data_IF_914156169031
#
_entry.id   IF_914156169031
#
_cell.length_a   1.000
_cell.length_b   1.000
_cell.length_c   1.000
_cell.angle_alpha   90.00
_cell.angle_beta   90.00
_cell.angle_gamma   90.00
#
_symmetry.space_group_name_H-M   'P 1'
#
loop_
_entity.id
_entity.type
_entity.pdbx_description
1 polymer ?
#
# COMPACT_ATOMS: atom_id res chain seq x y z
N UNK A 1 -12.53 -26.24 -29.01
CA UNK A 1 -10.94 -26.06 -28.65
C UNK A 1 -11.47 -24.87 -27.27
N UNK A 2 -11.34 -25.52 -25.79
CA UNK A 2 -11.39 -24.13 -25.04
C UNK A 2 -10.29 -23.48 -24.84
N UNK A 3 -10.52 -22.65 -25.70
CA UNK A 3 -9.42 -21.01 -25.69
C UNK A 3 -10.57 -19.89 -26.28
N UNK A 4 -11.76 -19.79 -25.15
CA UNK A 4 -12.28 -18.45 -25.16
C UNK A 4 -12.64 -18.17 -23.83
N UNK A 5 -12.39 -17.32 -23.03
CA UNK A 5 -12.01 -16.00 -22.94
C UNK A 5 -10.71 -15.34 -22.18
N UNK A 6 -9.53 -15.16 -22.44
CA UNK A 6 -8.65 -14.40 -22.03
C UNK A 6 -9.59 -12.82 -22.15
N UNK A 7 -9.86 -12.40 -20.74
CA UNK A 7 -10.32 -11.57 -20.90
C UNK A 7 -9.27 -10.33 -20.80
N UNK A 8 -9.54 -9.19 -21.55
CA UNK A 8 -8.38 -7.79 -21.17
C UNK A 8 -8.50 -7.38 -19.51
N UNK A 9 -9.55 -7.32 -19.40
CA UNK A 9 -9.73 -6.77 -17.87
C UNK A 9 -10.16 -7.64 -17.33
N UNK A 10 -9.52 -7.89 -15.58
CA UNK A 10 -10.01 -8.55 -14.50
C UNK A 10 -10.44 -7.70 -13.91
N UNK A 11 -11.83 -8.25 -12.68
CA UNK A 11 -11.94 -7.21 -11.56
C UNK A 11 -11.56 -7.54 -10.22
N UNK A 12 -11.30 -6.70 -9.53
CA UNK A 12 -10.62 -6.81 -8.44
C UNK A 12 -11.93 -6.01 -7.39
N UNK A 13 -12.72 -6.52 -6.24
CA UNK A 13 -13.81 -6.01 -5.26
C UNK A 13 -13.15 -6.02 -4.23
N UNK A 14 -12.88 -4.75 -3.64
CA UNK A 14 -12.06 -4.14 -2.41
C UNK A 14 -12.95 -3.60 -1.45
N UNK A 15 -12.55 -4.25 -0.22
CA UNK A 15 -13.02 -3.42 1.04
C UNK A 15 -14.34 -3.94 1.08
N UNK A 16 -15.38 -3.68 2.13
CA UNK A 16 -16.77 -4.39 3.16
C UNK A 16 -17.30 -3.42 2.28
N UNK A 17 -17.12 -2.11 1.47
CA UNK A 17 -18.18 -1.77 0.26
C UNK A 17 -18.22 -2.31 -0.89
N UNK A 18 -17.17 -3.41 -1.18
CA UNK A 18 -16.95 -4.40 -2.42
C UNK A 18 -16.99 -2.88 -4.01
N UNK A 19 -16.14 -2.01 -3.36
CA UNK A 19 -15.90 -1.32 -4.64
C UNK A 19 -14.84 -2.14 -5.66
N UNK A 20 -15.57 -1.86 -7.07
CA UNK A 20 -15.13 -2.66 -7.97
C UNK A 20 -13.92 -2.22 -9.29
N UNK A 21 -12.90 -2.67 -9.07
CA UNK A 21 -11.74 -1.77 -10.18
C UNK A 21 -11.47 -2.72 -11.68
N UNK A 22 -11.63 -2.30 -12.38
CA UNK A 22 -11.44 -3.16 -13.59
C UNK A 22 -9.73 -2.63 -14.15
N UNK A 23 -8.91 -3.65 -14.20
CA UNK A 23 -7.54 -3.57 -14.29
C UNK A 23 -7.56 -4.51 -15.47
N UNK A 24 -6.21 -4.09 -16.21
CA UNK A 24 -5.79 -4.84 -17.26
C UNK A 24 -5.38 -6.42 -16.52
N UNK A 25 -5.42 -7.06 -16.98
CA UNK A 25 -5.11 -8.29 -16.29
C UNK A 25 -4.10 -8.82 -16.47
N UNK A 26 -3.25 -8.34 -17.69
CA UNK A 26 -1.52 -8.49 -18.46
C UNK A 26 -0.88 -7.77 -16.97
N UNK A 27 -1.48 -6.75 -16.86
CA UNK A 27 -0.32 -5.61 -15.78
C UNK A 27 -0.74 -6.40 -14.66
N UNK A 28 -1.59 -7.37 -14.18
CA UNK A 28 -2.11 -7.61 -12.28
C UNK A 28 -0.78 -8.72 -12.26
N UNK A 29 -1.43 -9.55 -13.85
CA UNK A 29 -0.16 -10.95 -13.96
C UNK A 29 1.33 -11.05 -14.14
N UNK A 30 1.52 -9.84 -14.64
CA UNK A 30 2.93 -9.38 -14.79
C UNK A 30 3.54 -9.01 -13.33
N UNK A 31 3.18 -7.81 -12.86
CA UNK A 31 3.75 -7.24 -11.91
C UNK A 31 3.46 -8.19 -10.48
N UNK A 32 2.41 -8.89 -10.06
CA UNK A 32 1.97 -9.43 -9.17
C UNK A 32 1.96 -11.38 -9.36
N UNK A 33 2.59 -12.32 -8.71
CA UNK A 33 2.84 -13.41 -8.77
C UNK A 33 1.19 -14.31 -7.86
N UNK A 34 0.73 -12.98 -7.02
CA UNK A 34 -0.94 -13.59 -6.75
C UNK A 34 -1.86 -13.33 -7.51
N UNK A 35 -2.06 -12.46 -8.14
CA UNK A 35 -2.87 -12.34 -9.41
C UNK A 35 -2.99 -12.99 -10.47
N UNK A 36 -1.52 -13.19 -10.78
CA UNK A 36 -0.90 -14.17 -12.03
C UNK A 36 -1.36 -15.90 -11.36
N UNK A 37 -1.56 -16.02 -9.98
CA UNK A 37 -2.32 -17.34 -9.57
C UNK A 37 -3.59 -17.49 -9.53
N UNK A 38 -4.24 -16.93 -9.24
CA UNK A 38 -5.91 -16.14 -8.87
C UNK A 38 -6.12 -16.55 -10.11
N UNK A 39 -5.63 -15.62 -11.20
CA UNK A 39 -6.69 -15.49 -12.28
C UNK A 39 -6.27 -16.66 -13.50
N UNK A 40 -4.93 -17.41 -13.09
CA UNK A 40 -5.28 -18.02 -14.18
C UNK A 40 -4.97 -19.95 -13.03
N UNK A 41 -5.63 -19.92 -12.05
CA UNK A 41 -5.62 -20.65 -11.62
C UNK A 41 -6.43 -21.94 -11.66
N UNK A 42 -7.02 -23.02 -10.95
CA UNK A 42 -7.99 -23.78 -11.02
C UNK A 42 -9.80 -23.26 -10.41
N UNK A 43 -9.26 -21.53 -9.53
CA UNK A 43 -10.17 -21.50 -8.51
C UNK A 43 -11.54 -20.58 -9.19
N UNK A 44 -12.64 -20.15 -8.30
CA UNK A 44 -13.77 -19.35 -9.02
C UNK A 44 -13.01 -18.27 -9.61
N UNK A 45 -12.05 -17.91 -8.50
CA UNK A 45 -11.76 -16.05 -9.52
C UNK A 45 -11.32 -16.41 -10.69
N UNK A 46 -10.79 -17.63 -10.98
CA UNK A 46 -10.40 -17.78 -12.91
C UNK A 46 -11.33 -17.92 -13.80
N UNK A 47 -12.31 -18.41 -13.29
CA UNK A 47 -13.53 -18.84 -14.00
C UNK A 47 -14.26 -17.72 -14.12
N UNK A 48 -14.59 -16.60 -13.20
CA UNK A 48 -15.50 -15.27 -12.42
C UNK A 48 -14.42 -14.17 -13.32
N UNK A 49 -12.93 -14.14 -13.58
CA UNK A 49 -12.33 -13.10 -13.34
C UNK A 49 -12.52 -12.46 -12.40
N UNK A 50 -12.77 -12.36 -11.38
CA UNK A 50 -13.24 -11.44 -10.18
C UNK A 50 -12.35 -11.81 -8.76
N UNK A 51 -11.58 -11.45 -8.26
CA UNK A 51 -10.32 -11.21 -7.64
C UNK A 51 -11.35 -10.51 -5.75
N UNK A 52 -11.01 -10.94 -4.88
CA UNK A 52 -11.85 -10.14 -3.51
C UNK A 52 -10.91 -10.19 -2.13
N UNK A 53 -11.03 -8.89 -2.07
CA UNK A 53 -9.97 -8.20 -0.99
C UNK A 53 -10.73 -7.56 -0.23
N UNK A 54 -11.56 -7.93 1.21
CA UNK A 54 -12.01 -7.50 1.85
C UNK A 54 -11.23 -7.17 3.16
N UNK A 55 -10.59 -7.12 3.21
CA UNK A 55 -9.20 -6.37 4.42
C UNK A 55 -8.65 -5.05 3.92
N UNK A 56 -8.36 -4.77 2.33
CA UNK A 56 -7.70 -4.00 1.63
C UNK A 56 -8.38 -2.57 1.95
N UNK A 57 -8.16 -1.83 2.52
CA UNK A 57 -8.66 -0.03 2.28
C UNK A 57 -8.14 0.25 0.88
N UNK A 58 -9.72 1.15 0.34
CA UNK A 58 -9.73 1.49 -1.10
C UNK A 58 -8.80 2.30 -1.18
N UNK A 59 -7.92 3.60 -0.62
CA UNK A 59 -7.36 3.94 -0.93
C UNK A 59 -5.69 3.59 -0.91
N UNK A 60 -5.54 2.65 -0.16
CA UNK A 60 -4.36 1.97 -0.47
C UNK A 60 -3.95 1.11 -1.81
N UNK A 61 -5.29 0.78 -2.13
CA UNK A 61 -5.81 -0.37 -2.96
C UNK A 61 -5.74 1.20 -4.57
N UNK A 62 -5.88 1.88 -4.56
CA UNK A 62 -5.76 3.11 -5.99
C UNK A 62 -4.71 3.43 -6.02
N UNK A 63 -3.25 3.42 -4.83
CA UNK A 63 -1.92 3.69 -4.82
C UNK A 63 -1.55 2.14 -5.73
N UNK A 64 -1.91 1.05 -5.16
CA UNK A 64 -1.48 -0.35 -6.33
C UNK A 64 -2.05 0.10 -7.83
N UNK A 65 -3.10 0.32 -7.56
CA UNK A 65 -3.79 0.43 -9.14
C UNK A 65 -2.49 1.34 -10.20
N UNK A 66 -2.85 2.87 -9.42
CA UNK A 66 -1.71 4.26 -9.73
C UNK A 66 -0.51 3.76 -10.27
N UNK A 67 0.39 2.64 -9.69
CA UNK A 67 1.38 2.25 -9.82
C UNK A 67 1.76 1.24 -10.88
N UNK A 68 0.48 0.08 -11.20
CA UNK A 68 0.67 -0.76 -11.58
C UNK A 68 1.19 0.12 -13.52
N UNK A 69 -0.13 1.27 -13.24
CA UNK A 69 -0.23 2.11 -14.44
C UNK A 69 1.21 3.28 -14.96
N UNK A 70 1.63 3.47 -13.59
CA UNK A 70 2.75 4.70 -13.91
C UNK A 70 4.23 4.01 -13.85
N UNK A 71 3.87 2.83 -12.51
CA UNK A 71 5.81 2.68 -12.40
C UNK A 71 6.10 3.31 -11.08
N UNK A 72 5.14 4.13 -10.55
CA UNK A 72 5.38 5.18 -9.67
C UNK A 72 5.00 4.94 -8.53
N UNK A 73 5.03 5.47 -7.20
CA UNK A 73 4.67 5.38 -5.47
C UNK A 73 4.50 6.93 -5.47
N UNK A 74 3.05 7.34 -5.05
CA UNK A 74 3.18 8.65 -4.65
C UNK A 74 4.35 9.00 -4.14
N UNK A 75 4.40 10.51 -4.00
CA UNK A 75 5.77 11.30 -3.31
C UNK A 75 4.83 11.79 -1.82
N UNK A 76 5.60 12.33 -1.04
CA UNK A 76 4.81 13.55 0.13
C UNK A 76 4.42 14.76 -0.58
N UNK A 77 5.29 15.12 -1.92
CA UNK A 77 5.08 16.63 -2.31
C UNK A 77 4.02 16.52 -4.12
N UNK A 78 3.82 15.05 -3.94
CA UNK A 78 2.67 14.90 -4.98
C UNK A 78 1.35 15.50 -4.90
N UNK A 79 1.60 16.92 -5.28
CA UNK A 79 0.69 17.90 -5.46
C UNK A 79 -0.49 17.79 -6.47
N UNK A 80 -0.81 16.82 -6.65
CA UNK A 80 -1.55 16.00 -8.08
C UNK A 80 -2.44 15.26 -7.16
N UNK A 81 -2.61 15.01 -5.66
CA UNK A 81 -3.83 15.17 -4.52
C UNK A 81 -4.89 15.80 -5.16
N UNK A 82 -5.55 16.51 -6.37
CA UNK A 82 -6.26 17.22 -6.51
C UNK A 82 -6.88 16.67 -7.43
N UNK A 83 -8.38 15.93 -6.29
CA UNK A 83 -9.58 15.01 -7.51
C UNK A 83 -9.51 14.83 -8.80
N UNK A 84 -9.77 13.74 -9.19
CA UNK A 84 -9.94 13.13 -10.55
C UNK A 84 -11.36 12.27 -9.97
N UNK A 85 -12.27 12.37 -10.38
CA UNK A 85 -13.36 11.99 -10.44
C UNK A 85 -13.98 11.35 -9.19
N UNK A 86 -13.98 11.97 -8.22
CA UNK A 86 -14.83 11.90 -6.92
C UNK A 86 -14.12 10.81 -5.97
N UNK A 87 -13.09 10.12 -6.43
CA UNK A 87 -12.05 9.67 -5.70
C UNK A 87 -11.45 9.95 -4.27
N UNK A 88 -11.51 9.44 -3.15
CA UNK A 88 -10.99 9.85 -2.22
C UNK A 88 -9.80 9.89 -1.80
N UNK A 89 -8.89 10.94 -2.28
CA UNK A 89 -7.41 10.70 -1.89
C UNK A 89 -7.30 11.34 -0.53
N UNK A 90 -7.22 10.37 0.10
CA UNK A 90 -6.28 10.61 1.72
C UNK A 90 -5.10 11.11 1.44
N UNK A 91 -4.48 12.06 1.96
CA UNK A 91 -3.31 12.71 2.00
C UNK A 91 -2.28 11.50 2.50
N UNK A 92 -1.09 10.86 1.49
CA UNK A 92 -0.29 9.93 0.97
C UNK A 92 0.49 10.33 2.69
N UNK A 93 0.96 9.50 3.48
CA UNK A 93 1.40 10.00 4.67
C UNK A 93 2.22 8.61 4.54
N UNK A 94 2.80 8.81 5.57
CA UNK A 94 4.11 7.47 6.11
C UNK A 94 3.97 6.19 6.31
N UNK A 95 2.42 6.43 7.03
CA UNK A 95 2.07 4.80 7.09
C UNK A 95 1.16 4.62 5.91
N UNK A 96 0.48 5.31 5.36
CA UNK A 96 -0.15 4.97 3.55
C UNK A 96 1.54 4.07 3.03
N UNK A 97 2.23 4.64 2.99
CA UNK A 97 3.50 3.49 2.16
C UNK A 97 4.01 2.19 2.76
N UNK A 98 4.04 2.74 4.06
CA UNK A 98 4.22 1.14 5.18
C UNK A 98 2.49 -0.09 4.47
N UNK A 99 1.67 0.62 4.70
CA UNK A 99 1.01 -0.37 4.14
C UNK A 99 0.84 -0.89 2.68
N UNK A 100 1.02 0.12 2.07
CA UNK A 100 1.76 0.02 0.47
C UNK A 100 2.65 -1.35 0.33
N UNK A 101 3.41 -0.77 1.50
CA UNK A 101 5.02 -1.82 1.95
C UNK A 101 4.22 -3.39 2.03
N UNK A 102 3.35 -3.85 3.13
CA UNK A 102 2.44 -5.15 3.89
C UNK A 102 1.93 -5.38 2.35
N UNK A 103 1.21 -4.57 2.05
CA UNK A 103 -0.07 -5.08 0.41
C UNK A 103 1.01 -5.80 -0.18
N UNK A 104 2.07 -4.97 -0.74
CA UNK A 104 2.95 -5.68 -1.83
C UNK A 104 3.88 -7.07 -1.81
N UNK A 105 4.17 -7.43 -0.21
CA UNK A 105 4.62 -8.46 0.30
C UNK A 105 3.57 -9.49 0.04
N UNK A 106 2.30 -9.12 0.71
CA UNK A 106 0.99 -9.88 0.63
C UNK A 106 0.46 -10.61 -0.64
N UNK A 107 0.48 -9.41 -1.73
CA UNK A 107 0.17 -9.83 -2.97
C UNK A 107 1.62 -10.03 -4.06
N UNK A 108 2.83 -10.40 -3.28
CA UNK A 108 3.83 -10.86 -4.16
C UNK A 108 3.76 -9.92 -5.58
N UNK A 109 4.05 -8.75 -4.97
CA UNK A 109 4.51 -7.93 -5.91
C UNK A 109 5.50 -7.26 -5.44
N UNK A 110 6.97 -7.44 -5.64
CA UNK A 110 7.93 -7.08 -5.40
C UNK A 110 8.28 -5.69 -5.86
N UNK A 111 8.41 -5.51 -6.83
CA UNK A 111 8.78 -4.30 -7.56
C UNK A 111 7.81 -2.79 -6.64
N UNK A 112 6.43 -2.88 -6.50
CA UNK A 112 5.92 -2.46 -5.93
C UNK A 112 5.69 -2.22 -4.80
N UNK A 113 6.42 -3.20 -3.67
CA UNK A 113 6.82 -3.28 -2.23
C UNK A 113 8.26 -2.45 -2.51
N UNK A 114 9.25 -2.57 -2.99
CA UNK A 114 10.60 -2.10 -3.25
C UNK A 114 9.99 -0.18 -3.82
N UNK A 115 9.21 0.11 -4.77
CA UNK A 115 8.76 1.32 -4.93
C UNK A 115 8.11 1.79 -3.60
N UNK A 116 7.25 1.38 -2.50
CA UNK A 116 6.59 1.97 -1.17
C UNK A 116 7.94 2.16 -0.67
N UNK A 117 9.33 1.37 -0.41
CA UNK A 117 10.35 1.17 0.56
C UNK A 117 11.22 2.15 -0.01
N UNK A 118 11.42 2.77 -1.01
CA UNK A 118 12.22 3.50 -1.83
C UNK A 118 11.72 5.21 -1.29
N UNK A 119 10.33 5.33 -1.60
CA UNK A 119 9.56 6.27 -0.69
C UNK A 119 9.42 6.55 0.66
N UNK A 120 9.58 5.80 1.74
CA UNK A 120 9.91 5.82 3.12
C UNK A 120 10.94 5.91 3.06
N UNK A 121 11.55 5.32 2.74
CA UNK A 121 13.69 5.93 2.59
C UNK A 121 13.47 7.37 2.42
N UNK A 122 13.34 7.67 1.08
CA UNK A 122 13.10 9.02 0.77
C UNK A 122 12.74 10.21 1.91
N UNK A 123 11.54 9.40 2.34
CA UNK A 123 11.15 10.35 3.82
C UNK A 123 12.03 11.17 4.90
N UNK A 124 12.75 10.02 5.77
CA UNK A 124 13.18 9.52 6.30
C UNK A 124 14.65 9.67 6.30
N UNK A 125 14.96 9.70 4.80
CA UNK A 125 16.83 10.21 5.00
C UNK A 125 17.18 11.16 5.14
N UNK A 126 16.40 12.31 5.72
CA UNK A 126 17.32 13.61 5.44
C UNK A 126 16.86 14.12 7.13
N UNK A 127 16.19 12.89 8.04
CA UNK A 127 16.07 12.94 9.66
C UNK A 127 15.01 14.25 9.89
N UNK A 128 14.65 14.67 9.21
CA UNK A 128 14.22 16.15 9.84
C UNK A 128 12.61 15.54 10.23
N UNK A 129 12.47 14.27 10.13
CA UNK A 129 10.70 14.16 10.95
C UNK A 129 10.61 12.85 11.06
N UNK A 130 10.24 12.93 12.26
CA UNK A 130 9.58 11.49 13.31
C UNK A 130 8.10 10.93 12.68
N UNK A 131 8.89 9.43 12.96
CA UNK A 131 7.46 8.63 12.27
C UNK A 131 6.24 8.68 13.23
N UNK A 132 4.98 8.57 13.12
CA UNK A 132 3.80 8.74 14.03
C UNK A 132 3.82 7.50 14.98
N UNK A 133 3.26 7.26 15.72
CA UNK A 133 3.40 5.93 16.74
C UNK A 133 2.68 5.18 16.22
N UNK A 134 1.01 5.30 15.23
CA UNK A 134 0.22 5.10 14.70
C UNK A 134 1.11 4.38 13.40
N UNK A 135 2.14 5.13 13.01
CA UNK A 135 3.09 4.26 11.52
C UNK A 135 3.90 3.15 11.75
N UNK A 136 4.60 3.14 13.42
CA UNK A 136 5.75 2.39 13.91
C UNK A 136 4.93 1.21 14.26
N UNK A 137 3.55 1.04 15.32
CA UNK A 137 2.80 0.23 15.61
C UNK A 137 2.05 -0.34 14.82
N UNK A 138 1.82 0.15 13.56
CA UNK A 138 1.88 -0.87 12.50
C UNK A 138 2.30 -1.44 11.95
N UNK A 139 3.80 -0.78 11.11
CA UNK A 139 4.72 -1.49 10.71
C UNK A 139 5.25 -2.93 11.15
N UNK A 140 5.52 -2.54 12.56
CA UNK A 140 5.61 -4.33 13.84
C UNK A 140 4.99 -4.95 13.54
N UNK A 141 3.77 -4.74 13.64
CA UNK A 141 2.27 -5.60 13.07
C UNK A 141 2.38 -6.36 12.35
N UNK A 142 3.01 -5.82 10.84
CA UNK A 142 2.57 -6.37 9.57
C UNK A 142 3.46 -6.18 8.44
N UNK A 143 5.29 -6.18 9.00
CA UNK A 143 6.60 -5.79 8.24
C UNK A 143 7.05 -7.25 8.75
N UNK A 144 7.77 -8.12 8.34
CA UNK A 144 8.57 -8.84 8.76
C UNK A 144 9.96 -8.12 9.65
N UNK A 145 10.53 -8.71 10.75
CA UNK A 145 11.46 -8.62 11.50
C UNK A 145 12.03 -8.34 11.22
N UNK A 146 12.91 -8.39 9.94
CA UNK A 146 14.38 -8.09 9.25
C UNK A 146 14.33 -7.11 8.08
N UNK A 147 13.15 -6.33 8.04
CA UNK A 147 12.58 -5.26 7.24
C UNK A 147 13.76 -3.54 7.78
N UNK A 148 14.31 -3.73 6.31
CA UNK A 148 14.83 -2.43 6.57
C UNK A 148 14.08 -1.32 7.18
N UNK A 149 12.62 -1.12 6.90
CA UNK A 149 11.72 -0.12 6.93
C UNK A 149 11.59 -0.08 8.58
N UNK A 150 11.90 -1.38 9.35
CA UNK A 150 11.44 -0.76 10.52
C UNK A 150 12.77 -0.52 11.53
N UNK A 151 14.15 -0.96 10.92
CA UNK A 151 15.47 -0.01 10.88
C UNK A 151 15.61 1.07 11.13
N UNK A 152 14.61 2.10 9.68
CA UNK A 152 15.16 3.07 9.64
C UNK A 152 13.75 3.63 10.62
N UNK A 153 12.70 3.14 10.70
CA UNK A 153 11.69 3.74 11.27
C UNK A 153 12.10 3.88 12.99
N UNK A 154 12.65 2.70 13.79
CA UNK A 154 13.68 2.98 14.70
C UNK A 154 14.51 4.03 14.75
N UNK A 155 15.43 3.78 13.82
CA UNK A 155 16.50 5.20 14.04
C UNK A 155 16.10 6.33 13.67
N UNK A 156 14.78 6.55 13.10
CA UNK A 156 14.82 7.99 12.85
C UNK A 156 13.70 8.28 14.39
N UNK A 157 13.05 7.31 15.00
CA UNK A 157 12.52 7.84 16.50
C UNK A 157 13.63 7.79 16.73
N UNK A 158 14.57 7.65 17.62
CA UNK A 158 15.64 7.41 18.13
C UNK A 158 16.13 8.64 18.28
N UNK A 159 16.92 9.48 16.66
CA UNK A 159 17.32 10.42 16.41
C UNK A 159 16.70 11.71 16.79
N UNK A 160 15.46 11.89 16.88
CA UNK A 160 14.58 13.05 16.75
C UNK A 160 13.76 13.11 18.36
N UNK A 161 13.56 11.93 18.66
CA UNK A 161 12.69 11.88 19.94
C UNK A 161 13.40 12.72 21.42
N UNK A 162 12.20 13.46 21.54
CA UNK A 162 12.39 14.09 22.69
C UNK A 162 11.57 13.86 23.52
N UNK A 163 11.69 13.69 24.97
CA UNK A 163 10.79 13.50 26.17
C UNK A 163 9.22 14.34 26.09
N UNK A 164 9.49 15.55 25.85
CA UNK A 164 8.33 16.34 25.11
C UNK A 164 7.03 16.28 24.53
N UNK A 165 7.75 14.71 23.46
CA UNK A 165 7.09 14.66 22.41
C UNK A 165 5.81 13.43 23.06
N UNK A 166 6.52 12.66 24.16
CA UNK A 166 5.79 11.49 24.88
C UNK A 166 4.69 12.08 25.71
N UNK A 167 4.55 13.62 26.17
CA UNK A 167 3.37 14.36 26.71
C UNK A 167 1.93 13.51 25.86
N UNK A 168 1.31 13.01 26.09
CA UNK A 168 0.03 12.53 26.05
C UNK A 168 -0.70 13.15 27.50
N UNK A 169 0.02 14.06 27.89
CA UNK A 169 -1.30 14.68 29.48
C UNK A 169 -1.80 15.87 28.80
N UNK A 170 -3.13 15.32 28.61
CA UNK A 170 -4.59 15.19 28.87
C UNK A 170 -4.41 15.42 30.08
N UNK A 171 -3.99 15.94 31.30
CA UNK A 171 -4.46 16.11 32.78
C UNK A 171 -3.05 17.36 33.55
N UNK A 172 -2.95 18.24 33.10
CA UNK A 172 -2.85 19.08 34.07
C UNK A 172 -2.64 20.50 33.44
N UNK A 173 -4.43 20.79 33.70
CA UNK A 173 -4.86 22.27 33.52
C UNK A 173 -5.93 22.09 35.05
N UNK A 174 -5.71 22.37 35.95
CA UNK A 174 -6.40 22.34 37.02
C UNK A 174 -5.60 23.47 37.84
#
# INVERSE_FOLDING_TARGET
>A
SVAAQVGTFAVVEIGTTKKKYFIHRSLLEEHSEYFRKALNGPWIESQEGVVKLHDVDCGNFDIFVDWLYTCKCPQASDAWATKIDGRCVSYVTELTKVKCCAFGDRVLAPAFQTSAQAAIIQRFANGHELPSYETIIFAFAHLPLDSIVLTLLVDAHCQRYKEKYDCMDVCCDV
#
